data_IF_368223923894
#
_entry.id   IF_368223923894
#
_cell.length_a   1.000
_cell.length_b   1.000
_cell.length_c   1.000
_cell.angle_alpha   90.00
_cell.angle_beta   90.00
_cell.angle_gamma   90.00
#
_symmetry.space_group_name_H-M   'P 1'
#
loop_
_entity.id
_entity.type
_entity.pdbx_description
1 polymer ?
#
# COMPACT_ATOMS: atom_id res chain seq x y z
N UNK A 1 8.78 -67.58 -24.35
CA UNK A 1 7.51 -67.92 -24.72
C UNK A 1 6.88 -66.16 -25.07
N UNK A 2 7.40 -65.15 -25.88
CA UNK A 2 6.27 -64.55 -27.11
C UNK A 2 5.30 -63.83 -26.54
N UNK A 3 5.63 -62.35 -26.94
CA UNK A 3 5.20 -61.60 -28.31
C UNK A 3 3.70 -61.63 -28.17
N UNK A 4 3.30 -59.83 -27.97
CA UNK A 4 3.04 -59.18 -29.43
C UNK A 4 3.17 -57.47 -28.93
N UNK A 5 3.80 -56.54 -29.54
CA UNK A 5 3.54 -55.98 -30.41
C UNK A 5 2.23 -54.43 -30.58
N UNK A 6 2.77 -53.38 -30.39
CA UNK A 6 2.74 -52.87 -31.15
C UNK A 6 3.40 -51.57 -31.23
N UNK A 7 3.86 -51.16 -32.44
CA UNK A 7 5.12 -49.94 -32.85
C UNK A 7 4.43 -47.96 -32.75
N UNK A 8 5.12 -47.55 -33.12
CA UNK A 8 5.19 -46.04 -33.43
C UNK A 8 6.57 -45.64 -33.48
N UNK A 9 7.01 -45.61 -34.49
CA UNK A 9 8.36 -44.93 -35.32
C UNK A 9 8.85 -44.09 -35.27
N UNK A 10 9.48 -42.93 -34.37
CA UNK A 10 10.45 -42.04 -34.47
C UNK A 10 10.86 -42.28 -35.87
N UNK A 11 11.83 -41.35 -36.78
CA UNK A 11 12.24 -41.12 -37.60
C UNK A 11 12.81 -40.02 -37.94
N UNK A 12 13.85 -39.33 -37.37
CA UNK A 12 15.05 -38.25 -37.92
C UNK A 12 15.60 -38.82 -39.17
N UNK A 13 16.01 -37.66 -40.12
CA UNK A 13 16.90 -38.23 -40.75
C UNK A 13 17.09 -36.77 -41.44
N UNK A 14 18.56 -36.28 -41.29
CA UNK A 14 18.91 -35.07 -42.14
C UNK A 14 19.55 -34.96 -43.74
N UNK A 15 19.67 -33.49 -43.73
CA UNK A 15 20.16 -33.27 -45.09
C UNK A 15 19.74 -33.04 -46.04
N UNK A 16 20.20 -31.95 -47.48
CA UNK A 16 20.73 -30.22 -46.91
C UNK A 16 20.69 -29.72 -48.23
N UNK A 17 20.44 -28.30 -47.59
CA UNK A 17 21.01 -27.04 -48.90
C UNK A 17 20.84 -27.30 -50.09
N UNK A 18 19.47 -25.99 -50.82
CA UNK A 18 19.53 -25.28 -51.57
C UNK A 18 19.58 -24.41 -51.59
N UNK A 19 20.39 -23.10 -51.61
CA UNK A 19 20.09 -21.45 -51.87
C UNK A 19 18.95 -21.18 -53.07
N UNK A 20 18.06 -20.50 -52.59
CA UNK A 20 17.68 -19.69 -53.46
C UNK A 20 17.51 -18.08 -52.77
N UNK A 21 18.62 -17.25 -53.44
CA UNK A 21 18.53 -15.81 -53.42
C UNK A 21 17.38 -14.94 -53.88
N UNK A 22 16.40 -14.49 -53.04
CA UNK A 22 15.30 -13.46 -54.08
C UNK A 22 15.39 -11.87 -53.55
N UNK A 23 16.62 -11.29 -54.11
CA UNK A 23 16.65 -10.02 -54.68
C UNK A 23 15.21 -9.67 -55.22
N UNK A 24 14.68 -8.83 -54.34
CA UNK A 24 13.19 -8.06 -55.11
C UNK A 24 13.91 -6.89 -55.00
N UNK A 25 14.41 -6.02 -56.19
CA UNK A 25 14.75 -4.33 -56.02
C UNK A 25 13.92 -3.42 -56.08
N UNK A 26 13.57 -2.59 -55.20
CA UNK A 26 12.87 -1.45 -55.38
C UNK A 26 13.02 -0.39 -56.12
N UNK A 27 12.63 -0.06 -57.47
CA UNK A 27 13.09 0.51 -58.42
C UNK A 27 12.52 1.87 -58.27
N UNK A 28 12.81 3.03 -57.71
CA UNK A 28 12.38 4.38 -57.47
C UNK A 28 11.82 4.76 -59.17
N UNK A 29 10.67 4.60 -59.76
CA UNK A 29 10.63 5.54 -60.72
C UNK A 29 9.48 6.94 -60.69
N UNK A 30 10.52 7.92 -60.31
CA UNK A 30 9.81 9.60 -60.32
C UNK A 30 9.39 9.73 -61.92
N UNK A 31 7.56 9.91 -61.63
CA UNK A 31 7.56 10.25 -62.84
C UNK A 31 7.20 11.71 -63.29
N UNK A 32 8.23 11.77 -64.52
CA UNK A 32 7.98 13.37 -64.97
C UNK A 32 7.05 13.42 -66.01
N UNK A 33 5.92 14.60 -65.73
CA UNK A 33 4.68 14.12 -66.42
C UNK A 33 5.06 14.93 -67.50
N UNK A 34 4.78 15.21 -68.95
CA UNK A 34 5.12 15.86 -70.14
C UNK A 34 4.16 16.43 -70.69
N UNK A 35 3.97 17.27 -70.46
CA UNK A 35 3.35 18.77 -71.14
C UNK A 35 3.04 18.69 -72.13
N UNK A 36 1.58 17.88 -72.49
CA UNK A 36 1.35 17.87 -73.79
C UNK A 36 0.52 19.26 -74.25
N UNK A 37 0.80 19.60 -75.36
CA UNK A 37 0.62 21.12 -75.80
C UNK A 37 -0.86 20.94 -76.50
N UNK A 38 -2.24 21.42 -75.59
CA UNK A 38 -3.20 20.78 -75.99
C UNK A 38 -3.77 22.04 -77.36
N UNK A 39 -4.56 21.82 -78.51
CA UNK A 39 -4.97 22.69 -79.78
C UNK A 39 -5.63 23.96 -79.49
N UNK A 40 -5.06 25.08 -79.72
CA UNK A 40 -6.11 26.74 -79.61
C UNK A 40 -7.51 25.94 -79.97
N UNK A 41 -8.36 26.40 -79.29
CA UNK A 41 -9.86 26.48 -79.73
C UNK A 41 -10.49 27.93 -79.76
N UNK A 42 -11.26 28.26 -80.77
CA UNK A 42 -11.45 29.33 -81.37
C UNK A 42 -12.17 30.66 -80.20
N UNK A 43 -11.80 31.90 -80.44
CA UNK A 43 -12.47 32.41 -79.04
C UNK A 43 -14.05 32.52 -78.97
N UNK A 44 -14.87 32.54 -78.17
CA UNK A 44 -15.99 33.12 -78.18
C UNK A 44 -16.10 34.64 -77.64
N UNK A 45 -17.54 35.09 -77.86
CA UNK A 45 -17.47 36.54 -77.68
C UNK A 45 -17.61 37.19 -76.24
N UNK A 46 -17.23 38.50 -75.82
CA UNK A 46 -17.14 38.84 -74.33
C UNK A 46 -18.31 38.55 -74.07
N UNK A 47 -18.34 37.95 -73.31
CA UNK A 47 -19.56 38.28 -71.73
C UNK A 47 -19.53 39.55 -71.10
N UNK A 48 -20.50 40.14 -70.92
CA UNK A 48 -20.88 41.38 -70.17
C UNK A 48 -20.19 41.35 -68.60
N UNK A 49 -18.93 42.44 -68.31
CA UNK A 49 -18.22 42.31 -66.62
C UNK A 49 -19.51 42.11 -65.80
N UNK A 50 -18.87 41.21 -65.00
CA UNK A 50 -19.92 40.76 -63.80
C UNK A 50 -19.63 41.73 -62.62
N UNK A 51 -20.75 42.11 -61.84
CA UNK A 51 -20.65 43.19 -60.72
C UNK A 51 -19.83 42.99 -59.64
N UNK A 52 -18.75 43.86 -59.65
CA UNK A 52 -17.30 43.80 -58.41
C UNK A 52 -17.66 42.89 -56.87
N UNK A 53 -17.83 41.89 -56.62
CA UNK A 53 -18.04 40.99 -55.47
C UNK A 53 -17.69 42.23 -53.97
N UNK A 54 -18.62 41.99 -53.39
CA UNK A 54 -18.48 43.27 -52.10
C UNK A 54 -17.12 42.44 -51.59
N UNK A 55 -16.33 43.22 -51.03
CA UNK A 55 -14.87 43.07 -50.84
C UNK A 55 -15.25 42.10 -49.08
N UNK A 56 -14.72 41.07 -49.19
CA UNK A 56 -15.14 39.91 -48.28
C UNK A 56 -13.88 40.80 -46.56
N UNK A 57 -15.16 41.23 -45.89
CA UNK A 57 -14.78 41.82 -44.47
C UNK A 57 -13.70 40.43 -43.98
N UNK A 58 -12.80 41.19 -43.34
CA UNK A 58 -11.92 40.58 -42.87
C UNK A 58 -12.35 39.99 -41.66
N UNK A 59 -12.46 38.99 -40.97
CA UNK A 59 -12.36 38.01 -40.38
C UNK A 59 -12.05 38.33 -39.24
N UNK A 60 -12.33 38.78 -37.57
CA UNK A 60 -11.60 39.31 -36.89
C UNK A 60 -10.56 37.97 -36.45
N UNK A 61 -9.30 38.79 -36.78
CA UNK A 61 -7.92 38.10 -36.02
C UNK A 61 -8.65 37.49 -34.85
N UNK A 62 -8.14 36.27 -34.92
CA UNK A 62 -8.56 35.34 -33.49
C UNK A 62 -7.35 35.96 -32.51
N UNK A 63 -8.17 35.92 -31.25
CA UNK A 63 -7.29 36.78 -29.97
C UNK A 63 -5.55 35.76 -30.06
N UNK A 64 -4.93 36.49 -29.85
CA UNK A 64 -3.37 35.51 -29.93
C UNK A 64 -3.29 34.94 -28.53
N UNK A 65 -2.98 33.69 -28.69
CA UNK A 65 -2.58 32.69 -27.92
C UNK A 65 -1.95 33.18 -26.92
N UNK A 66 -1.99 32.67 -25.52
CA UNK A 66 -1.22 32.75 -24.04
C UNK A 66 -0.15 32.49 -24.60
N UNK A 67 1.10 33.47 -23.71
CA UNK A 67 2.15 33.08 -23.78
C UNK A 67 2.69 31.74 -22.76
N UNK A 68 3.86 31.25 -23.44
CA UNK A 68 3.98 29.52 -23.00
C UNK A 68 4.60 29.94 -21.44
N UNK A 69 3.83 28.77 -20.96
CA UNK A 69 4.50 28.55 -19.10
C UNK A 69 5.81 28.72 -18.55
N UNK A 70 6.50 28.79 -19.92
CA UNK A 70 8.34 29.12 -19.33
C UNK A 70 8.67 30.51 -19.39
N UNK A 71 7.58 31.24 -19.79
CA UNK A 71 7.93 32.96 -19.72
C UNK A 71 6.97 33.27 -18.67
N UNK A 72 6.01 32.52 -18.55
CA UNK A 72 4.70 33.26 -17.13
C UNK A 72 5.11 32.94 -15.99
N UNK A 73 6.20 31.54 -15.87
CA UNK A 73 6.52 30.87 -14.25
C UNK A 73 8.10 31.81 -14.07
N UNK A 74 8.42 32.28 -12.68
CA UNK A 74 9.65 32.83 -12.54
C UNK A 74 9.72 31.93 -11.24
N UNK A 75 11.05 32.75 -11.10
CA UNK A 75 12.21 32.10 -9.75
C UNK A 75 11.83 30.06 -9.44
N UNK A 76 11.50 30.14 -8.37
CA UNK A 76 11.30 28.48 -7.69
C UNK A 76 10.62 27.87 -8.44
N UNK A 77 9.32 28.47 -8.92
CA UNK A 77 8.09 27.82 -9.82
C UNK A 77 8.83 27.02 -10.92
N UNK A 78 9.33 28.49 -11.89
CA UNK A 78 9.95 28.11 -13.01
C UNK A 78 10.95 26.73 -12.88
N UNK A 79 12.08 27.06 -12.01
CA UNK A 79 12.93 25.80 -11.76
C UNK A 79 12.10 24.36 -11.71
N UNK A 80 11.22 24.23 -10.82
CA UNK A 80 10.56 22.78 -10.76
C UNK A 80 9.57 22.32 -11.99
N UNK A 81 9.00 23.30 -12.61
CA UNK A 81 8.46 23.62 -13.64
C UNK A 81 9.20 22.51 -15.15
N UNK A 82 10.37 23.38 -15.17
CA UNK A 82 11.48 22.97 -15.79
C UNK A 82 12.12 21.05 -15.76
N UNK A 83 12.19 21.00 -14.08
CA UNK A 83 12.99 19.80 -13.78
C UNK A 83 11.68 19.12 -13.90
N UNK A 84 10.72 19.51 -13.68
CA UNK A 84 9.60 18.18 -14.11
C UNK A 84 8.95 17.97 -15.56
N UNK A 85 9.58 18.96 -16.78
CA UNK A 85 9.57 18.57 -18.34
C UNK A 85 10.51 17.63 -18.38
N UNK A 86 11.90 17.90 -17.58
CA UNK A 86 12.89 16.85 -17.42
C UNK A 86 12.48 15.28 -17.32
N UNK A 87 11.65 15.25 -16.03
CA UNK A 87 11.53 13.78 -15.90
C UNK A 87 10.46 13.26 -16.50
N UNK A 88 9.42 14.10 -16.68
CA UNK A 88 8.42 13.62 -17.78
C UNK A 88 8.82 13.31 -19.34
N UNK A 89 9.71 14.19 -19.71
CA UNK A 89 10.47 13.41 -20.69
C UNK A 89 11.37 11.77 -20.55
N UNK A 90 11.65 11.88 -20.11
CA UNK A 90 12.17 10.98 -19.14
C UNK A 90 11.47 9.69 -18.67
N UNK A 91 9.98 9.96 -18.59
CA UNK A 91 9.35 8.93 -18.28
C UNK A 91 8.94 8.72 -16.82
N UNK A 92 9.56 9.46 -15.71
CA UNK A 92 9.24 9.30 -14.68
C UNK A 92 8.49 10.26 -14.34
N UNK A 93 7.02 9.74 -14.22
CA UNK A 93 6.00 10.33 -14.41
C UNK A 93 5.65 10.33 -12.60
N UNK A 94 6.16 9.60 -11.70
CA UNK A 94 6.19 9.64 -10.20
C UNK A 94 6.82 10.89 -9.64
N UNK A 95 8.04 11.15 -10.00
CA UNK A 95 8.57 12.12 -9.37
C UNK A 95 8.42 13.52 -10.25
N UNK A 96 7.97 13.21 -11.66
CA UNK A 96 7.33 14.55 -12.84
C UNK A 96 6.24 15.06 -11.78
N UNK A 97 5.16 14.41 -11.40
CA UNK A 97 4.10 15.06 -10.57
C UNK A 97 4.41 15.61 -9.56
N UNK A 98 5.60 15.17 -9.00
CA UNK A 98 5.48 15.90 -7.70
C UNK A 98 5.99 17.76 -8.03
N UNK A 99 7.26 17.28 -9.15
CA UNK A 99 7.66 18.53 -9.26
C UNK A 99 6.61 19.86 -9.86
N UNK A 100 5.79 18.89 -11.23
CA UNK A 100 4.66 19.80 -11.13
C UNK A 100 3.41 20.70 -10.37
N UNK A 101 3.22 19.43 -9.20
CA UNK A 101 2.15 20.17 -8.14
C UNK A 101 3.06 20.89 -7.66
N UNK A 102 4.76 21.25 -6.88
CA UNK A 102 5.20 21.92 -6.52
C UNK A 102 5.32 23.27 -7.20
N UNK A 103 5.65 22.98 -8.73
CA UNK A 103 5.63 24.54 -9.25
C UNK A 103 3.76 25.42 -9.12
N UNK A 104 2.90 24.36 -9.80
CA UNK A 104 1.60 25.00 -9.33
C UNK A 104 1.16 25.51 -7.58
N UNK A 105 1.81 25.12 -6.77
CA UNK A 105 1.62 25.69 -5.23
C UNK A 105 2.30 26.99 -4.93
N UNK A 106 3.53 27.11 -5.89
CA UNK A 106 3.98 28.28 -5.95
C UNK A 106 3.93 29.27 -6.66
N UNK A 107 3.21 29.08 -8.07
CA UNK A 107 2.73 30.10 -8.62
C UNK A 107 1.48 30.02 -9.10
N UNK A 108 0.52 28.94 -8.26
CA UNK A 108 -1.23 29.30 -8.58
C UNK A 108 -1.95 28.80 -10.01
N UNK A 109 -0.83 28.87 -11.50
CA UNK A 109 -0.44 29.00 -12.69
C UNK A 109 -1.40 27.97 -13.09
N UNK A 110 -3.17 28.14 -13.29
CA UNK A 110 -4.14 26.84 -13.52
C UNK A 110 -3.33 26.01 -14.37
N UNK A 111 -2.67 26.40 -15.87
CA UNK A 111 -2.08 25.67 -17.04
C UNK A 111 -1.50 24.67 -16.38
N UNK A 112 -0.49 24.70 -15.26
CA UNK A 112 0.11 23.50 -14.84
C UNK A 112 -1.04 22.42 -14.82
N UNK A 113 -2.22 22.44 -13.63
CA UNK A 113 -3.12 21.21 -13.89
C UNK A 113 -3.17 20.71 -15.44
N UNK A 114 -2.65 21.24 -16.95
CA UNK A 114 -3.02 20.31 -17.52
C UNK A 114 -1.73 19.44 -17.29
N UNK A 115 -0.45 19.39 -16.81
CA UNK A 115 0.56 18.82 -16.52
C UNK A 115 0.78 17.54 -15.75
N UNK A 116 0.19 18.05 -14.53
CA UNK A 116 -0.55 17.46 -13.73
C UNK A 116 -1.25 15.96 -13.99
N UNK A 117 -2.56 16.51 -14.35
CA UNK A 117 -3.39 15.50 -15.07
C UNK A 117 -2.66 14.28 -16.39
N UNK A 118 -1.80 15.00 -17.09
CA UNK A 118 -1.05 13.75 -17.84
C UNK A 118 -0.15 13.23 -16.98
N UNK A 119 0.90 13.70 -16.12
CA UNK A 119 1.28 12.60 -15.29
C UNK A 119 0.87 11.16 -14.90
N UNK A 120 -0.47 12.21 -13.92
CA UNK A 120 -1.38 11.22 -13.30
C UNK A 120 -2.11 10.24 -14.74
N UNK A 121 -2.94 10.32 -15.71
CA UNK A 121 -2.96 9.95 -16.85
C UNK A 121 -1.85 8.32 -17.00
N UNK A 122 -0.59 8.58 -16.95
CA UNK A 122 0.53 7.85 -17.09
C UNK A 122 1.16 6.92 -16.26
N UNK A 123 0.34 7.41 -14.51
CA UNK A 123 -0.15 6.50 -13.93
C UNK A 123 -0.96 5.92 -13.00
N UNK A 124 -1.85 5.64 -14.95
CA UNK A 124 -3.03 5.26 -14.11
C UNK A 124 -4.37 5.90 -13.22
N UNK A 125 -3.71 6.72 -13.01
CA UNK A 125 -4.71 7.33 -11.52
C UNK A 125 -5.91 8.29 -11.99
N UNK A 126 -6.91 7.60 -12.69
CA UNK A 126 -7.51 8.37 -13.03
C UNK A 126 -9.20 9.04 -12.37
N UNK A 127 -8.81 8.37 -11.21
CA UNK A 127 -9.80 9.52 -10.05
C UNK A 127 -9.66 10.97 -9.79
N UNK A 128 -7.97 10.57 -9.74
CA UNK A 128 -7.02 11.96 -9.47
C UNK A 128 -7.16 12.97 -10.95
N UNK A 129 -7.05 12.23 -11.89
CA UNK A 129 -6.80 12.90 -12.89
C UNK A 129 -8.03 13.21 -13.27
N UNK A 130 -9.60 12.93 -12.68
CA UNK A 130 -10.72 13.44 -13.21
C UNK A 130 -11.03 15.20 -12.25
N UNK A 131 -10.45 14.70 -11.02
CA UNK A 131 -10.34 15.97 -10.13
C UNK A 131 -9.25 17.14 -10.50
N UNK A 132 -8.67 16.69 -10.81
CA UNK A 132 -7.63 17.34 -11.45
C UNK A 132 -8.02 18.35 -12.84
N UNK A 133 -8.53 17.69 -13.81
CA UNK A 133 -8.82 18.44 -14.76
C UNK A 133 -10.23 19.08 -14.82
N UNK A 134 -11.52 18.80 -13.42
CA UNK A 134 -12.25 19.61 -13.22
C UNK A 134 -11.75 20.96 -12.67
N UNK A 135 -10.93 20.53 -11.80
CA UNK A 135 -10.48 21.97 -11.02
C UNK A 135 -9.65 22.63 -12.00
N UNK A 136 -9.34 22.33 -12.94
CA UNK A 136 -8.49 22.98 -14.15
C UNK A 136 -9.46 23.92 -15.03
N UNK A 137 -10.72 23.50 -15.40
CA UNK A 137 -12.01 24.30 -15.66
C UNK A 137 -12.17 25.38 -14.66
N UNK A 138 -12.54 24.83 -13.44
CA UNK A 138 -12.71 25.87 -12.48
C UNK A 138 -12.06 27.04 -12.03
N UNK A 139 -10.37 26.79 -12.00
CA UNK A 139 -9.73 27.73 -11.80
C UNK A 139 -9.32 28.66 -13.24
N UNK A 140 -8.75 28.13 -14.06
CA UNK A 140 -8.57 28.68 -14.77
C UNK A 140 -9.88 29.86 -15.87
N UNK A 141 -11.24 29.63 -15.99
CA UNK A 141 -12.24 30.00 -16.11
C UNK A 141 -11.56 30.50 -17.70
N UNK A 142 -12.24 31.89 -18.15
CA UNK A 142 -11.11 32.48 -19.06
C UNK A 142 -10.29 32.24 -19.93
N UNK A 143 -9.31 32.08 -18.62
CA UNK A 143 -7.69 31.98 -19.11
C UNK A 143 -7.37 30.49 -20.00
N UNK A 144 -8.54 29.60 -19.98
CA UNK A 144 -8.23 28.57 -20.65
C UNK A 144 -8.76 28.89 -22.58
N UNK A 145 -7.87 29.08 -23.67
CA UNK A 145 -8.77 28.72 -24.66
C UNK A 145 -9.80 28.42 -24.68
N UNK A 146 -11.04 28.64 -26.13
CA UNK A 146 -12.30 27.70 -25.92
C UNK A 146 -11.59 26.22 -26.68
N UNK A 147 -10.48 25.82 -27.31
CA UNK A 147 -9.84 24.66 -27.39
C UNK A 147 -9.75 23.95 -26.35
N UNK A 148 -8.78 24.66 -25.60
CA UNK A 148 -8.54 23.90 -24.52
C UNK A 148 -9.75 23.39 -23.53
N UNK A 149 -10.73 24.08 -22.95
CA UNK A 149 -11.59 23.54 -22.44
C UNK A 149 -12.60 22.69 -23.56
N UNK A 150 -12.78 22.54 -24.65
CA UNK A 150 -13.12 21.33 -25.26
C UNK A 150 -12.24 20.06 -25.22
N UNK A 151 -10.95 20.35 -25.11
CA UNK A 151 -10.04 18.84 -25.05
C UNK A 151 -10.50 18.63 -23.50
N UNK A 152 -10.40 19.47 -22.61
CA UNK A 152 -10.49 19.27 -21.43
C UNK A 152 -12.15 18.39 -21.12
N UNK A 153 -13.07 19.07 -21.81
CA UNK A 153 -14.17 18.05 -21.44
C UNK A 153 -14.56 16.65 -22.40
N UNK A 154 -14.01 16.79 -23.49
CA UNK A 154 -13.41 15.01 -23.92
C UNK A 154 -12.51 14.23 -23.22
N UNK A 155 -11.86 14.71 -22.89
CA UNK A 155 -10.76 14.37 -21.94
C UNK A 155 -11.93 13.59 -20.63
N UNK A 156 -12.23 14.52 -19.77
CA UNK A 156 -13.49 13.84 -18.72
C UNK A 156 -14.01 12.88 -18.85
N UNK A 157 -14.99 13.26 -20.40
CA UNK A 157 -16.00 11.97 -20.93
C UNK A 157 -15.11 10.63 -21.14
N UNK A 158 -14.04 11.23 -22.00
CA UNK A 158 -13.47 9.35 -22.16
C UNK A 158 -12.67 8.71 -20.95
N UNK A 159 -12.37 9.67 -19.55
CA UNK A 159 -11.58 9.61 -18.68
C UNK A 159 -13.05 8.82 -17.76
N UNK A 160 -14.29 9.17 -17.55
CA UNK A 160 -15.20 8.57 -16.62
C UNK A 160 -15.39 7.09 -16.74
N UNK A 161 -15.02 6.70 -18.56
CA UNK A 161 -15.58 5.14 -18.55
C UNK A 161 -14.36 4.41 -17.51
N UNK A 162 -12.93 4.58 -17.32
CA UNK A 162 -11.94 3.77 -16.64
C UNK A 162 -12.53 4.12 -14.65
N UNK A 163 -13.08 5.01 -14.63
CA UNK A 163 -13.84 5.37 -12.89
C UNK A 163 -15.01 4.53 -12.86
N UNK A 164 -15.09 4.13 -11.47
CA UNK A 164 -15.96 3.35 -11.09
C UNK A 164 -17.07 4.09 -9.83
N UNK A 165 -17.83 4.48 -9.91
CA UNK A 165 -18.77 4.98 -8.44
C UNK A 165 -18.78 3.68 -7.40
N UNK A 166 -18.18 3.45 -6.50
CA UNK A 166 -18.44 2.75 -5.67
C UNK A 166 -19.63 2.81 -4.15
N UNK A 167 -20.34 2.17 -4.03
CA UNK A 167 -20.99 2.15 -2.76
C UNK A 167 -20.61 1.00 -2.03
N UNK A 168 -19.99 1.60 -0.50
CA UNK A 168 -19.53 0.75 0.26
C UNK A 168 -20.63 0.91 1.49
N UNK A 169 -21.06 -0.56 1.80
CA UNK A 169 -21.83 -0.08 2.72
C UNK A 169 -21.16 -1.42 3.98
N UNK A 170 -21.08 -0.57 5.52
CA UNK A 170 -20.22 -1.16 6.44
C UNK A 170 -21.19 -1.92 7.34
N UNK A 171 -21.62 -3.10 7.43
CA UNK A 171 -22.89 -3.04 9.00
C UNK A 171 -22.46 -2.49 10.84
N UNK A 172 -21.05 -1.79 10.88
CA UNK A 172 -20.60 -1.30 12.05
C UNK A 172 -20.33 0.51 11.52
N UNK A 173 -20.91 1.12 11.82
CA UNK A 173 -20.66 2.38 12.33
C UNK A 173 -19.52 3.06 12.98
N UNK A 174 -18.51 4.41 12.25
CA UNK A 174 -17.55 4.54 12.67
C UNK A 174 -16.63 3.87 12.48
N UNK A 175 -16.40 2.71 11.09
CA UNK A 175 -15.42 2.20 10.95
C UNK A 175 -14.39 2.60 9.51
N UNK A 176 -13.53 3.12 9.66
CA UNK A 176 -12.19 3.51 9.12
C UNK A 176 -12.34 3.21 7.56
N UNK A 177 -12.86 3.12 6.37
CA UNK A 177 -12.52 2.93 4.99
C UNK A 177 -11.35 3.79 4.29
N UNK A 178 -10.40 2.89 3.72
CA UNK A 178 -8.97 2.93 2.49
C UNK A 178 -9.40 1.99 1.58
N UNK A 179 -9.07 3.03 0.25
CA UNK A 179 -9.28 2.06 -0.51
C UNK A 179 -7.51 2.39 -1.41
N UNK A 180 -6.93 1.12 -1.67
CA UNK A 180 -5.55 1.46 -1.94
C UNK A 180 -4.34 2.30 -1.29
N UNK A 181 -5.30 2.33 0.40
CA UNK A 181 -4.34 3.07 0.90
C UNK A 181 -4.61 3.82 1.27
N UNK A 182 -5.57 5.16 0.42
CA UNK A 182 -5.40 6.39 0.94
C UNK A 182 -7.29 6.31 0.90
N UNK A 183 -7.38 6.95 2.77
CA UNK A 183 -8.66 6.81 3.22
C UNK A 183 -9.98 7.66 2.34
N UNK A 184 -11.07 6.94 2.61
CA UNK A 184 -12.47 7.44 1.89
C UNK A 184 -13.28 8.05 2.45
N UNK A 185 -13.65 7.77 3.64
CA UNK A 185 -14.23 7.90 4.57
C UNK A 185 -14.36 7.15 6.00
N UNK A 186 -15.70 7.74 6.85
CA UNK A 186 -15.98 6.63 8.06
C UNK A 186 -17.44 6.36 7.29
N UNK A 187 -17.43 4.80 8.15
CA UNK A 187 -19.15 4.37 8.22
C UNK A 187 -19.82 5.47 9.08
N UNK A 188 -21.26 5.63 8.27
CA UNK A 188 -22.01 5.07 6.53
C UNK A 188 -21.29 6.18 6.14
N UNK A 189 -20.69 5.95 4.88
CA UNK A 189 -20.32 6.98 3.56
C UNK A 189 -21.68 6.88 2.58
N UNK A 190 -22.27 8.39 2.74
CA UNK A 190 -23.18 9.07 2.24
C UNK A 190 -23.54 9.21 0.63
N UNK A 191 -22.06 9.50 -0.16
CA UNK A 191 -21.60 9.41 -1.81
C UNK A 191 -20.86 8.57 -1.86
N UNK A 192 -21.16 8.19 -2.94
CA UNK A 192 -20.47 7.43 -4.07
C UNK A 192 -18.75 7.49 -4.07
N UNK A 193 -18.16 6.65 -3.58
CA UNK A 193 -16.57 6.95 -3.59
C UNK A 193 -16.12 6.39 -5.57
N UNK A 194 -15.63 7.78 -5.89
CA UNK A 194 -14.42 6.86 -7.04
C UNK A 194 -13.24 6.47 -7.27
N UNK A 195 -13.63 5.51 -8.10
CA UNK A 195 -12.33 4.45 -7.31
C UNK A 195 -12.18 3.99 -8.87
N UNK A 196 -10.64 3.55 -9.31
CA UNK A 196 -10.06 3.36 -10.82
C UNK A 196 -10.41 1.77 -11.03
N UNK A 197 -10.39 2.02 -12.23
CA UNK A 197 -10.54 0.55 -12.90
C UNK A 197 -9.37 -0.36 -12.44
N UNK A 198 -9.56 -1.61 -12.55
CA UNK A 198 -8.58 -2.62 -11.85
C UNK A 198 -8.53 -3.19 -10.98
N UNK A 199 -7.62 -3.83 -9.98
CA UNK A 199 -7.32 -4.60 -8.79
C UNK A 199 -7.37 -3.53 -7.96
N UNK A 200 -8.37 -3.96 -6.74
CA UNK A 200 -8.40 -2.42 -5.89
C UNK A 200 -8.30 -2.99 -4.61
N UNK A 201 -7.42 -2.67 -3.44
CA UNK A 201 -7.50 -3.15 -1.97
C UNK A 201 -8.18 -2.68 -1.38
N UNK A 202 -9.56 -2.99 -0.54
CA UNK A 202 -10.20 -2.14 -0.12
C UNK A 202 -9.66 -2.69 1.42
N UNK A 203 -9.43 -2.00 2.56
CA UNK A 203 -9.52 -2.27 3.74
C UNK A 203 -10.52 -1.02 4.79
N UNK A 204 -11.48 -1.84 5.29
CA UNK A 204 -11.89 -1.49 6.45
C UNK A 204 -11.66 -1.82 7.56
N UNK A 205 -11.55 -0.95 8.76
CA UNK A 205 -10.53 -1.08 10.23
C UNK A 205 -11.89 -0.04 10.94
N UNK A 206 -12.26 -1.21 12.32
CA UNK A 206 -12.23 -0.07 13.43
C UNK A 206 -11.88 -0.82 14.85
N UNK A 207 -11.51 -0.16 15.55
CA UNK A 207 -10.96 -0.30 17.03
C UNK A 207 -12.04 -1.59 17.70
N UNK A 208 -11.03 -3.27 18.01
CA UNK A 208 -12.47 -4.16 18.48
C UNK A 208 -12.78 -4.86 18.07
N UNK A 209 -12.22 -5.01 16.20
CA UNK A 209 -12.97 -5.78 15.35
C UNK A 209 -11.81 -5.99 14.36
N UNK A 210 -12.04 -7.49 13.80
CA UNK A 210 -10.84 -7.96 13.24
C UNK A 210 -10.75 -7.07 11.76
N UNK A 211 -9.68 -6.50 11.29
CA UNK A 211 -9.34 -5.82 9.80
C UNK A 211 -9.56 -6.52 8.98
N UNK A 212 -10.91 -5.85 7.56
CA UNK A 212 -11.73 -6.50 6.94
C UNK A 212 -10.32 -6.29 5.75
N UNK A 213 -10.06 -6.71 4.79
CA UNK A 213 -8.79 -6.87 3.79
C UNK A 213 -9.41 -7.35 2.36
N UNK A 214 -9.96 -6.44 1.18
CA UNK A 214 -10.67 -7.32 0.08
C UNK A 214 -10.29 -6.70 -0.66
N UNK A 215 -9.37 -7.64 -2.04
CA UNK A 215 -9.21 -7.06 -3.24
C UNK A 215 -10.20 -7.35 -4.33
N UNK A 216 -10.83 -6.06 -4.90
CA UNK A 216 -12.08 -6.17 -5.75
C UNK A 216 -11.37 -5.95 -7.41
N UNK A 217 -11.88 -6.52 -8.37
CA UNK A 217 -11.81 -6.49 -9.40
C UNK A 217 -12.73 -5.24 -9.99
N UNK A 218 -12.41 -3.81 -10.39
CA UNK A 218 -12.97 -3.33 -11.05
C UNK A 218 -13.11 -3.12 -12.78
N UNK A 219 -14.23 -2.97 -13.63
CA UNK A 219 -13.76 -3.07 -14.88
C UNK A 219 -14.19 -1.59 -15.36
N UNK A 220 -14.49 -0.26 -14.25
CA UNK A 220 -14.46 0.86 -14.62
C UNK A 220 -16.03 1.23 -15.52
N UNK A 221 -16.46 2.99 -15.33
CA UNK A 221 -17.75 3.03 -15.85
C UNK A 221 -19.16 2.46 -15.43
N UNK A 222 -19.26 1.51 -14.70
CA UNK A 222 -20.22 0.96 -13.72
C UNK A 222 -20.28 1.15 -12.20
N UNK A 223 -21.57 1.80 -11.86
CA UNK A 223 -21.62 1.33 -10.14
C UNK A 223 -21.50 0.19 -9.79
N UNK A 224 -20.37 0.30 -8.88
CA UNK A 224 -19.97 -1.02 -7.65
C UNK A 224 -20.73 -0.98 -6.20
N UNK A 225 -21.11 -1.81 -5.82
CA UNK A 225 -21.51 -2.29 -4.78
C UNK A 225 -20.61 -3.14 -3.99
N UNK A 226 -20.29 -3.14 -2.83
CA UNK A 226 -19.36 -3.36 -1.86
C UNK A 226 -19.97 -3.68 -0.37
N UNK A 227 -20.32 -5.13 0.40
CA UNK A 227 -20.97 -5.16 1.53
C UNK A 227 -20.27 -5.59 2.16
N UNK A 228 -19.07 -4.98 3.56
CA UNK A 228 -18.51 -5.28 4.36
C UNK A 228 -19.06 -5.65 5.89
N UNK A 229 -18.62 -6.96 6.15
CA UNK A 229 -19.52 -7.30 7.62
C UNK A 229 -18.07 -7.53 8.53
N UNK A 230 -17.86 -6.66 9.04
CA UNK A 230 -17.05 -6.53 10.58
C UNK A 230 -17.11 -7.54 11.61
N UNK A 231 -16.42 -8.07 12.14
CA UNK A 231 -16.24 -8.60 13.31
C UNK A 231 -15.59 -8.36 14.34
N UNK A 232 -16.06 -8.15 15.67
CA UNK A 232 -15.80 -8.40 16.65
C UNK A 232 -14.21 -9.28 17.04
N UNK A 233 -13.12 -8.48 17.15
CA UNK A 233 -12.10 -9.08 18.03
C UNK A 233 -12.10 -9.44 19.62
N UNK A 234 -12.38 -10.79 19.87
CA UNK A 234 -12.69 -11.10 21.02
C UNK A 234 -11.20 -11.69 21.52
N UNK A 235 -10.66 -11.01 22.60
CA UNK A 235 -9.16 -11.45 23.20
C UNK A 235 -9.77 -12.41 24.33
N UNK A 236 -9.62 -13.54 24.01
CA UNK A 236 -10.07 -14.63 24.73
C UNK A 236 -10.14 -15.85 24.30
N UNK A 237 -9.59 -16.93 25.08
CA UNK A 237 -9.26 -18.20 24.96
C UNK A 237 -10.32 -19.24 25.61
N UNK A 238 -10.31 -20.26 25.46
CA UNK A 238 -10.88 -21.64 26.19
C UNK A 238 -9.69 -22.00 27.27
N UNK A 239 -10.12 -22.20 28.63
CA UNK A 239 -9.13 -22.97 29.81
C UNK A 239 -9.52 -24.08 30.14
N UNK A 240 -9.62 -25.24 29.53
CA UNK A 240 -9.89 -26.65 30.41
C UNK A 240 -8.82 -27.00 31.35
N UNK A 241 -9.14 -27.20 32.85
CA UNK A 241 -8.68 -27.54 34.03
C UNK A 241 -9.11 -28.77 34.30
N UNK A 242 -8.26 -29.90 34.45
CA UNK A 242 -8.55 -31.03 34.84
C UNK A 242 -8.23 -31.51 36.58
N UNK A 243 -8.33 -31.40 37.59
CA UNK A 243 -8.40 -31.89 39.00
C UNK A 243 -9.04 -33.00 39.24
N UNK A 244 -8.52 -33.36 40.59
CA UNK A 244 -9.38 -34.27 41.60
C UNK A 244 -10.72 -33.79 41.77
N UNK A 245 -11.85 -34.82 42.03
CA UNK A 245 -13.02 -34.47 41.94
C UNK A 245 -13.78 -33.35 43.03
N UNK A 246 -12.83 -33.22 44.27
CA UNK A 246 -13.28 -32.47 45.13
C UNK A 246 -11.79 -31.09 45.31
N UNK A 247 -11.01 -31.28 44.15
CA UNK A 247 -10.55 -30.32 44.68
C UNK A 247 -11.09 -28.95 43.57
N UNK A 248 -10.31 -27.61 44.67
CA UNK A 248 -11.34 -26.36 44.46
C UNK A 248 -10.08 -25.69 43.15
N UNK A 249 -10.46 -25.44 42.50
CA UNK A 249 -9.95 -24.41 41.25
C UNK A 249 -10.30 -22.90 41.54
N UNK A 250 -9.15 -22.15 41.38
CA UNK A 250 -9.09 -20.86 41.54
C UNK A 250 -8.24 -20.41 40.24
N UNK A 251 -9.20 -19.30 39.51
CA UNK A 251 -8.27 -18.44 38.54
C UNK A 251 -8.20 -17.02 38.81
N UNK A 252 -7.05 -16.38 38.92
CA UNK A 252 -6.95 -15.29 39.46
C UNK A 252 -7.37 -14.85 40.75
N UNK A 253 -7.46 -15.59 41.69
CA UNK A 253 -7.89 -15.63 43.31
C UNK A 253 -9.44 -15.91 43.66
N UNK A 254 -9.87 -16.23 42.27
CA UNK A 254 -11.65 -16.11 42.50
C UNK A 254 -11.49 -17.57 42.15
N UNK A 255 -12.23 -18.26 42.93
CA UNK A 255 -12.80 -19.61 42.79
C UNK A 255 -13.81 -19.64 41.69
N UNK A 256 -13.20 -20.74 40.71
CA UNK A 256 -14.30 -21.28 39.41
C UNK A 256 -14.84 -22.01 39.07
N UNK A 257 -14.62 -23.22 40.15
CA UNK A 257 -15.21 -24.48 39.49
C UNK A 257 -14.35 -25.58 40.84
N UNK A 258 -14.53 -26.78 40.80
CA UNK A 258 -14.17 -28.14 40.72
C UNK A 258 -13.73 -29.47 40.55
N UNK A 259 -12.83 -29.59 40.86
CA UNK A 259 -12.44 -30.64 39.83
C UNK A 259 -12.27 -30.99 37.95
N UNK A 260 -13.39 -30.64 37.69
CA UNK A 260 -13.47 -30.07 35.83
C UNK A 260 -13.62 -29.33 35.79
N UNK A 261 -13.40 -27.93 35.15
CA UNK A 261 -13.71 -26.73 34.97
C UNK A 261 -13.45 -26.42 33.30
N UNK A 262 -14.41 -25.87 32.68
CA UNK A 262 -13.90 -25.27 31.29
C UNK A 262 -14.67 -23.91 31.41
N UNK A 263 -14.33 -22.77 30.85
CA UNK A 263 -14.72 -21.43 30.72
C UNK A 263 -13.75 -20.81 29.33
N UNK A 264 -14.45 -19.67 28.82
CA UNK A 264 -13.87 -18.54 28.42
C UNK A 264 -12.79 -18.04 29.54
N UNK A 265 -11.67 -17.52 29.35
CA UNK A 265 -10.86 -16.61 29.64
C UNK A 265 -10.46 -15.41 29.36
N UNK A 266 -9.73 -13.96 29.82
CA UNK A 266 -9.14 -13.73 28.70
C UNK A 266 -8.06 -13.88 28.00
N UNK A 267 -7.17 -13.30 27.21
CA UNK A 267 -6.21 -13.36 26.84
C UNK A 267 -5.11 -12.81 27.23
N UNK A 268 -3.55 -13.66 27.87
CA UNK A 268 -2.89 -13.21 28.84
C UNK A 268 -2.60 -14.04 29.92
N UNK A 269 -1.46 -13.76 30.74
CA UNK A 269 -0.88 -14.36 32.21
C UNK A 269 -2.34 -14.76 32.77
N UNK A 270 -2.77 -15.55 32.81
CA UNK A 270 -3.67 -16.11 34.57
C UNK A 270 -2.78 -16.58 35.66
N UNK A 271 -2.89 -16.75 36.84
CA UNK A 271 -2.73 -17.59 38.19
C UNK A 271 -3.83 -18.48 38.42
N UNK A 272 -3.66 -19.57 38.09
CA UNK A 272 -4.22 -21.04 38.22
C UNK A 272 -3.41 -21.35 39.96
N UNK A 273 -4.67 -21.28 40.64
CA UNK A 273 -4.53 -22.58 41.79
C UNK A 273 -5.46 -23.53 41.73
N UNK A 274 -4.72 -24.50 42.24
CA UNK A 274 -5.64 -25.69 42.86
C UNK A 274 -5.29 -25.97 43.86
N UNK A 275 -6.23 -26.20 45.10
CA UNK A 275 -6.54 -26.43 46.28
C UNK A 275 -7.09 -27.65 46.46
N UNK A 276 -6.67 -28.83 47.36
CA UNK A 276 -7.98 -29.60 48.39
C UNK A 276 -7.49 -29.50 50.16
N UNK A 277 -7.94 -30.01 50.77
CA UNK A 277 -7.81 -29.91 52.39
C UNK A 277 -6.76 -31.03 52.17
N UNK A 278 -5.35 -30.83 53.07
CA UNK A 278 -4.57 -31.80 53.25
C UNK A 278 -3.85 -31.93 51.91
N UNK A 279 -3.77 -31.51 51.17
CA UNK A 279 -2.72 -31.43 49.75
C UNK A 279 -2.01 -30.09 49.83
N UNK A 280 -0.98 -30.18 49.18
CA UNK A 280 -0.19 -29.10 49.21
C UNK A 280 -0.78 -28.11 47.81
N UNK A 281 -0.58 -26.95 47.50
CA UNK A 281 -1.59 -26.00 46.74
C UNK A 281 -0.70 -26.04 45.73
N UNK A 282 -1.29 -26.31 44.62
CA UNK A 282 -0.83 -26.05 42.77
C UNK A 282 -1.07 -24.62 42.25
N UNK A 283 -0.32 -24.04 42.20
CA UNK A 283 -0.07 -22.64 42.20
C UNK A 283 0.90 -22.27 40.56
N UNK A 284 0.27 -22.39 39.23
CA UNK A 284 0.94 -21.85 38.38
C UNK A 284 0.61 -20.84 37.57
N UNK A 285 1.48 -20.11 36.38
CA UNK A 285 0.89 -18.88 35.47
C UNK A 285 0.88 -20.06 34.60
N UNK A 286 -0.39 -19.71 33.67
CA UNK A 286 -1.43 -20.09 32.36
C UNK A 286 -1.67 -18.71 31.75
N UNK A 287 -0.52 -19.11 30.51
CA UNK A 287 -0.74 -17.82 29.71
C UNK A 287 -1.85 -18.46 28.24
N UNK A 288 -2.63 -17.92 28.45
CA UNK A 288 -3.90 -17.98 26.80
C UNK A 288 -3.68 -16.87 25.79
N UNK A 289 -3.53 -17.49 24.58
CA UNK A 289 -3.90 -16.93 23.51
C UNK A 289 -4.78 -16.31 22.76
N UNK A 290 -5.18 -15.56 22.16
CA UNK A 290 -6.96 -15.39 21.34
C UNK A 290 -6.84 -16.83 20.52
N UNK A 291 -8.52 -17.50 20.49
CA UNK A 291 -8.74 -18.41 20.23
C UNK A 291 -8.70 -19.30 20.49
N UNK A 292 -7.50 -19.52 21.44
CA UNK A 292 -6.72 -20.77 22.19
C UNK A 292 -7.28 -21.70 22.82
N UNK A 293 -7.62 -22.91 22.70
CA UNK A 293 -7.80 -23.71 23.49
C UNK A 293 -6.78 -24.28 24.39
N UNK A 294 -6.69 -24.21 25.79
CA UNK A 294 -5.24 -24.96 26.46
C UNK A 294 -6.32 -25.43 27.95
N UNK A 295 -5.35 -26.93 27.63
CA UNK A 295 -5.78 -27.75 29.00
C UNK A 295 -4.64 -27.92 29.45
N UNK A 296 -5.04 -27.85 30.73
CA UNK A 296 -4.25 -27.93 32.37
C UNK A 296 -4.77 -29.37 33.22
N UNK A 297 -3.83 -30.41 33.16
CA UNK A 297 -4.06 -31.52 34.17
C UNK A 297 -3.31 -31.52 35.25
N UNK A 298 -3.99 -31.68 36.62
CA UNK A 298 -2.98 -30.76 37.91
C UNK A 298 -3.74 -32.37 38.35
N UNK A 299 -2.45 -32.79 39.10
CA UNK A 299 -2.50 -33.56 40.32
C UNK A 299 -1.60 -33.17 41.60
N UNK A 300 -2.41 -32.95 42.76
CA UNK A 300 -2.29 -32.51 43.59
C UNK A 300 -0.99 -33.79 44.63
N UNK A 301 0.05 -33.16 45.36
CA UNK A 301 0.75 -34.12 46.28
C UNK A 301 0.15 -34.00 47.79
N UNK A 302 -0.08 -35.03 48.38
CA UNK A 302 -0.12 -34.85 50.01
C UNK A 302 0.89 -33.70 50.36
N UNK A 303 0.06 -32.44 51.26
CA UNK A 303 1.22 -31.95 51.81
C UNK A 303 2.09 -32.74 53.09
N UNK A 304 3.44 -32.26 53.32
CA UNK A 304 4.47 -33.18 54.84
C UNK A 304 3.28 -32.59 55.34
N UNK A 305 3.39 -33.79 56.81
CA UNK A 305 3.30 -33.65 58.16
C UNK A 305 4.03 -32.58 59.16
N UNK A 306 4.03 -31.36 58.70
CA UNK A 306 5.28 -30.99 59.98
C UNK A 306 5.48 -31.63 60.97
N UNK A 307 6.14 -32.01 61.32
CA UNK A 307 6.51 -32.85 62.46
C UNK A 307 7.08 -31.52 63.38
N UNK A 308 7.50 -30.91 62.94
CA UNK A 308 8.46 -29.46 63.44
C UNK A 308 8.05 -28.43 64.53
N UNK A 309 7.40 -29.40 65.64
CA UNK A 309 7.15 -28.79 66.99
C UNK A 309 7.36 -29.53 67.98
N UNK A 310 7.51 -30.78 67.39
CA UNK A 310 7.33 -32.13 68.84
C UNK A 310 9.41 -32.15 69.67
N UNK A 311 10.01 -31.07 68.66
CA UNK A 311 11.59 -31.65 69.49
C UNK A 311 11.77 -30.44 70.53
N UNK A 312 10.95 -28.97 70.67
CA UNK A 312 11.59 -28.42 70.93
C UNK A 312 11.68 -28.01 72.87
N UNK A 313 11.01 -29.22 73.40
CA UNK A 313 10.75 -29.27 75.07
C UNK A 313 11.19 -30.69 75.44
N UNK A 314 11.81 -31.25 74.84
CA UNK A 314 13.01 -32.31 75.81
C UNK A 314 14.22 -31.73 75.31
N UNK A 315 14.76 -31.19 76.07
CA UNK A 315 16.33 -30.67 75.72
C UNK A 315 16.37 -29.25 76.60
N UNK A 316 15.62 -29.25 77.87
CA UNK A 316 16.18 -27.91 78.65
C UNK A 316 16.90 -28.13 79.56
N UNK A 317 18.27 -27.99 79.31
CA UNK A 317 19.27 -28.28 80.27
C UNK A 317 20.78 -27.33 79.77
N UNK A 318 20.73 -26.42 80.46
CA UNK A 318 22.15 -25.45 80.72
C UNK A 318 23.72 -25.86 80.16
N UNK A 319 23.84 -25.12 79.40
CA UNK A 319 25.52 -24.34 79.91
C UNK A 319 25.55 -23.16 79.01
N UNK A 320 25.87 -21.56 80.23
CA UNK A 320 26.02 -20.84 80.11
C UNK A 320 28.11 -20.59 79.35
N UNK A 321 28.31 -19.42 78.70
CA UNK A 321 28.79 -18.66 78.18
C UNK A 321 30.30 -19.39 78.85
N UNK A 322 31.15 -19.26 77.32
CA UNK A 322 32.00 -18.76 76.99
C UNK A 322 33.49 -18.55 75.87
N UNK A 323 33.65 -17.85 74.89
CA UNK A 323 34.87 -18.16 74.16
C UNK A 323 34.40 -18.13 72.80
N UNK A 324 35.12 -17.05 72.17
CA UNK A 324 35.34 -17.29 70.87
C UNK A 324 35.25 -17.13 69.28
N UNK A 325 35.27 -15.58 69.30
CA UNK A 325 35.04 -15.29 67.91
C UNK A 325 36.14 -16.36 66.98
N UNK A 326 35.24 -16.85 65.78
CA UNK A 326 35.86 -16.38 64.66
C UNK A 326 34.85 -16.56 63.21
N UNK A 327 34.78 -15.96 62.92
CA UNK A 327 35.26 -14.88 61.40
C UNK A 327 34.22 -15.86 60.26
N UNK A 328 33.05 -15.59 59.53
CA UNK A 328 32.39 -16.50 58.38
C UNK A 328 31.44 -15.25 57.70
N UNK A 329 31.86 -14.31 57.63
CA UNK A 329 30.07 -13.46 56.95
C UNK A 329 30.75 -13.53 55.19
N UNK A 330 30.71 -14.43 54.63
CA UNK A 330 29.82 -14.75 52.73
C UNK A 330 28.74 -15.42 52.92
N UNK A 331 27.59 -14.94 52.43
CA UNK A 331 27.57 -14.31 51.17
C UNK A 331 26.31 -13.59 51.10
N UNK A 332 26.22 -11.72 50.93
CA UNK A 332 25.41 -11.36 50.28
C UNK A 332 26.32 -9.61 49.40
N UNK A 333 26.66 -10.37 48.54
CA UNK A 333 26.87 -9.05 47.23
C UNK A 333 26.15 -8.67 46.56
N UNK A 334 25.40 -7.48 46.52
CA UNK A 334 24.75 -6.82 45.71
C UNK A 334 25.90 -6.99 44.48
N UNK A 335 24.84 -7.51 43.66
CA UNK A 335 25.58 -7.25 42.09
C UNK A 335 25.79 -5.47 41.82
N UNK A 336 26.76 -5.71 41.21
CA UNK A 336 26.95 -4.13 40.48
C UNK A 336 26.57 -3.49 39.14
N UNK A 337 25.80 -2.14 38.94
CA UNK A 337 25.21 -2.12 37.65
C UNK A 337 26.62 -2.08 36.88
N UNK A 338 25.88 -2.95 35.73
CA UNK A 338 26.32 -3.07 34.44
C UNK A 338 27.10 -1.64 33.70
N UNK A 339 28.02 -1.54 33.81
CA UNK A 339 28.32 -0.14 33.04
C UNK A 339 28.52 -0.42 31.33
N UNK A 340 27.64 0.16 31.20
CA UNK A 340 27.24 0.10 29.34
C UNK A 340 28.38 0.60 29.00
N UNK A 341 29.74 -0.14 28.40
CA UNK A 341 31.09 0.20 27.23
C UNK A 341 29.89 -0.21 26.24
N UNK A 342 29.68 0.59 25.35
CA UNK A 342 29.13 1.31 23.65
C UNK A 342 30.56 1.95 23.89
N UNK A 343 31.81 1.54 23.01
CA UNK A 343 32.58 1.96 22.57
C UNK A 343 32.51 2.04 20.94
N UNK A 344 32.43 3.76 20.73
CA UNK A 344 32.13 4.17 19.14
C UNK A 344 32.91 2.99 18.30
N UNK A 345 31.53 2.19 17.86
CA UNK A 345 32.23 1.56 16.83
C UNK A 345 32.25 2.68 15.00
N UNK A 346 33.82 3.20 15.48
CA UNK A 346 33.96 3.83 14.17
C UNK A 346 33.32 2.94 12.76
N UNK A 347 32.35 2.92 11.98
CA UNK A 347 31.95 2.78 10.84
C UNK A 347 32.75 2.91 9.69
N UNK A 348 33.41 2.19 9.36
CA UNK A 348 34.61 2.30 8.29
C UNK A 348 33.80 2.37 6.78
N UNK A 349 33.58 3.66 6.45
CA UNK A 349 32.79 3.87 4.92
C UNK A 349 33.74 4.12 4.08
N UNK A 350 34.78 2.49 4.06
CA UNK A 350 35.69 2.57 2.92
C UNK A 350 35.30 1.14 2.13
N UNK A 351 34.19 1.11 1.81
CA UNK A 351 33.98 0.13 0.17
C UNK A 351 32.76 0.04 -0.06
N UNK A 352 32.27 0.98 -1.26
CA UNK A 352 31.08 1.06 -2.43
C UNK A 352 31.75 2.14 -3.38
N UNK A 353 32.52 1.31 -4.24
CA UNK A 353 32.79 1.95 -5.60
C UNK A 353 32.02 3.06 -6.22
N UNK A 354 32.65 3.95 -6.36
CA UNK A 354 32.06 4.95 -7.81
C UNK A 354 31.84 5.95 -7.55
N UNK A 355 31.72 7.34 -7.54
CA UNK A 355 31.46 8.18 -8.31
C UNK A 355 32.30 9.43 -8.00
N UNK A 356 34.01 9.71 -8.90
CA UNK A 356 34.21 10.70 -8.88
C UNK A 356 33.88 11.97 -9.81
N UNK A 357 33.30 12.89 -9.00
CA UNK A 357 33.56 14.50 -9.48
C UNK A 357 34.79 15.22 -9.22
N UNK A 358 34.69 15.21 -10.33
CA UNK A 358 36.21 16.42 -10.75
C UNK A 358 35.48 17.69 -10.99
N UNK A 359 35.72 18.63 -9.69
CA UNK A 359 35.71 19.85 -10.05
C UNK A 359 37.09 20.74 -10.02
N UNK A 360 37.71 21.09 -10.91
CA UNK A 360 39.15 21.64 -10.97
C UNK A 360 38.79 22.68 -11.45
N UNK A 361 38.53 23.91 -11.48
CA UNK A 361 38.94 25.17 -11.98
C UNK A 361 39.80 25.81 -11.91
N UNK A 362 41.23 26.13 -12.83
CA UNK A 362 42.05 27.42 -12.92
C UNK A 362 42.04 27.80 -14.12
N UNK A 363 41.69 29.08 -14.63
CA UNK A 363 42.20 29.99 -14.73
C UNK A 363 41.67 30.78 -16.07
#
# INVERSE_FOLDING_TARGET
MTSRLLRARSSARHRPLAALTCTVALLCVSSVAWAQKAPAAPAAPAAPAAPAAPAAQAAPAAPAPPPPLSEVLTGMAKAEYEAARILFRDGDFSNAIIKYERAYELSREPRLLWNIALCQKNLKRYTRMLATVEKLQRDAGPQLSEQDRKDAEELIATIQVYVSRMKIAVNEPGAKVEVDGVEVGVSPITAPVLVDVGKRKIRVSKPGFKEHVETREIAGGDEVSLSVSLVQEVHRGRLLVKAGPEDVIALDGKVVGKGRWEGFVQSGGHTLRVSAPGMETYQAEVVIQDDQVRTREVELKPAPKSHLATWLWIGGGVAVLAGGIIAGVLLFQPEEPTQGNVSPGTVDVARARGFTFSFGGSR
#
